data_IF_945068980441
#
_entry.id   IF_945068980441
#
_cell.length_a   1.000
_cell.length_b   1.000
_cell.length_c   1.000
_cell.angle_alpha   90.00
_cell.angle_beta   90.00
_cell.angle_gamma   90.00
#
_symmetry.space_group_name_H-M   'P 1'
#
loop_
_entity.id
_entity.type
_entity.pdbx_description
1 polymer ?
#
# COMPACT_ATOMS: atom_id res chain seq x y z
N UNK A 1 -10.20 -1.23 -8.79
CA UNK A 1 -8.95 -0.22 -8.21
C UNK A 1 -9.00 -0.94 -6.80
N UNK A 2 -8.00 0.02 -6.02
CA UNK A 2 -7.38 -0.10 -4.57
C UNK A 2 -7.25 0.96 -4.29
N UNK A 3 -8.01 1.17 -2.64
CA UNK A 3 -8.07 2.39 -1.66
C UNK A 3 -7.02 2.52 -0.85
N UNK A 4 -5.41 1.71 -1.24
CA UNK A 4 -3.96 1.96 -1.12
C UNK A 4 -4.35 3.78 -0.52
N UNK A 5 -3.58 4.45 -2.00
CA UNK A 5 -3.64 5.77 -1.78
C UNK A 5 -4.39 6.67 -0.84
N UNK A 6 -5.87 6.60 -0.83
CA UNK A 6 -6.62 7.15 -0.06
C UNK A 6 -6.07 6.58 1.66
N UNK A 7 -5.90 5.51 2.11
CA UNK A 7 -5.64 4.91 3.18
C UNK A 7 -4.10 5.16 3.88
N UNK A 8 -3.18 5.95 2.87
CA UNK A 8 -2.08 6.57 3.19
C UNK A 8 -2.46 7.80 3.17
N UNK A 9 -3.15 8.63 2.55
CA UNK A 9 -3.40 10.08 2.83
C UNK A 9 -4.69 10.11 4.42
N UNK A 10 -4.94 9.37 4.84
CA UNK A 10 -5.87 9.37 6.17
C UNK A 10 -4.81 9.16 7.01
N UNK A 11 -4.06 8.32 6.86
CA UNK A 11 -2.91 7.99 8.02
C UNK A 11 -1.59 9.19 8.13
N UNK A 12 -1.78 10.12 6.80
CA UNK A 12 -0.52 11.11 6.90
C UNK A 12 0.36 9.98 6.30
N UNK A 13 1.02 8.95 6.08
CA UNK A 13 2.24 8.15 5.62
C UNK A 13 2.41 8.61 4.10
N UNK A 14 3.64 8.82 4.44
CA UNK A 14 4.20 9.02 2.70
C UNK A 14 4.77 7.35 2.07
N UNK A 15 4.83 7.86 0.76
CA UNK A 15 4.77 6.10 -0.02
C UNK A 15 6.42 5.89 0.03
N UNK A 16 6.99 6.65 0.61
CA UNK A 16 8.17 6.36 0.72
C UNK A 16 8.13 5.50 2.02
N UNK A 17 7.98 5.52 2.97
CA UNK A 17 7.96 5.17 4.35
C UNK A 17 7.14 3.62 3.98
N UNK A 18 5.87 3.36 3.40
CA UNK A 18 5.03 2.09 3.40
C UNK A 18 6.27 1.23 1.70
N UNK A 19 6.80 1.82 1.24
CA UNK A 19 7.92 1.16 0.76
C UNK A 19 9.39 0.55 1.43
N UNK A 20 9.84 1.09 2.21
CA UNK A 20 10.70 0.78 2.75
C UNK A 20 10.12 -0.42 4.07
N UNK A 21 9.15 -0.21 4.41
CA UNK A 21 8.27 -1.14 5.35
C UNK A 21 8.31 -2.71 4.50
N UNK A 22 7.61 -2.79 3.08
CA UNK A 22 7.68 -3.33 2.70
C UNK A 22 8.71 -4.18 1.93
N UNK A 23 10.22 -3.57 1.97
CA UNK A 23 11.07 -4.22 1.85
C UNK A 23 11.00 -4.11 0.25
N UNK A 24 10.29 -2.95 -0.24
CA UNK A 24 10.21 -2.61 -1.84
C UNK A 24 10.75 -1.93 -2.39
N UNK A 25 11.36 -1.74 -3.82
CA UNK A 25 11.90 -0.35 -3.70
C UNK A 25 10.64 0.94 -4.41
N UNK A 26 10.56 1.92 -4.57
CA UNK A 26 9.26 3.19 -4.08
C UNK A 26 8.32 2.83 -5.73
N UNK A 27 9.56 2.58 -6.39
CA UNK A 27 8.62 2.51 -8.39
C UNK A 27 7.70 1.27 -7.70
N UNK A 28 7.62 0.09 -7.71
CA UNK A 28 6.75 -0.99 -7.30
C UNK A 28 5.85 -0.39 -6.08
N UNK A 29 5.88 0.53 -5.21
CA UNK A 29 4.72 0.80 -3.92
C UNK A 29 4.17 1.99 -4.95
N UNK A 30 4.80 2.74 -5.38
CA UNK A 30 4.04 3.77 -6.32
C UNK A 30 3.00 2.85 -7.61
N UNK A 31 3.48 2.09 -7.95
CA UNK A 31 2.60 1.13 -8.95
C UNK A 31 1.65 0.55 -8.34
N UNK A 32 1.31 0.16 -7.03
CA UNK A 32 0.20 0.17 -6.23
C UNK A 32 -0.81 0.78 -6.03
N UNK A 33 0.18 2.11 -5.57
CA UNK A 33 -0.89 3.47 -4.90
C UNK A 33 -1.14 3.89 -6.07
N UNK A 34 -0.63 4.03 -7.21
CA UNK A 34 -1.22 4.45 -8.55
C UNK A 34 -2.04 3.94 -9.29
N UNK A 35 -2.68 2.99 -8.64
CA UNK A 35 -3.81 1.30 -9.61
C UNK A 35 -2.92 1.20 -10.77
N UNK A 36 -1.75 1.63 -11.01
CA UNK A 36 -0.93 0.93 -12.35
C UNK A 36 -0.73 -0.64 -12.72
N UNK A 37 -0.33 -1.22 -10.99
CA UNK A 37 -0.12 -2.51 -11.06
C UNK A 37 -1.15 -2.98 -9.93
N UNK A 38 -1.84 -4.39 -9.81
CA UNK A 38 -2.46 -4.69 -8.89
C UNK A 38 -1.20 -4.88 -7.87
N UNK A 39 -1.27 -5.16 -6.71
CA UNK A 39 -0.62 -5.81 -5.64
C UNK A 39 -0.86 -7.03 -5.63
N UNK A 40 -0.20 -8.21 -5.39
CA UNK A 40 -0.65 -9.62 -5.08
C UNK A 40 -1.30 -9.57 -3.62
N UNK A 41 -2.46 -10.55 -3.48
CA UNK A 41 -3.09 -11.04 -2.04
C UNK A 41 -1.63 -10.80 -1.24
N UNK A 42 -0.87 -11.57 -1.41
CA UNK A 42 0.43 -11.34 0.11
C UNK A 42 0.89 -10.10 0.70
N UNK A 43 1.13 -9.11 -0.95
CA UNK A 43 1.31 -8.12 -0.77
C UNK A 43 0.44 -7.06 0.16
N UNK A 44 -0.64 -7.15 0.07
CA UNK A 44 -2.03 -6.72 0.27
C UNK A 44 -2.18 -6.54 1.76
N UNK A 45 -1.92 -8.07 2.03
CA UNK A 45 -1.80 -8.51 3.61
C UNK A 45 -0.59 -7.58 4.43
N UNK A 46 0.43 -7.74 3.57
CA UNK A 46 1.53 -6.73 4.21
C UNK A 46 1.15 -5.26 4.40
N UNK A 47 0.82 -4.64 3.27
CA UNK A 47 0.66 -3.43 3.45
C UNK A 47 -0.48 -3.16 4.52
N UNK A 48 -1.56 -4.14 4.12
CA UNK A 48 -2.79 -4.36 5.31
C UNK A 48 -2.29 -4.02 7.08
N UNK A 49 -1.07 -5.40 7.05
CA UNK A 49 -0.10 -5.23 8.43
C UNK A 49 0.68 -4.28 8.73
N UNK A 50 1.28 -3.95 7.99
CA UNK A 50 2.19 -2.59 8.24
C UNK A 50 1.10 -1.14 8.65
N UNK A 51 0.47 -0.91 7.52
CA UNK A 51 -0.69 0.53 7.69
C UNK A 51 -1.63 0.14 9.19
N UNK A 52 -1.83 -1.37 9.53
CA UNK A 52 -2.70 -1.51 11.09
C UNK A 52 -4.13 -1.45 10.06
N UNK A 53 -4.39 -1.85 9.31
CA UNK A 53 -5.83 -1.84 8.71
C UNK A 53 -6.50 -2.79 8.17
N UNK A 54 -7.70 -3.01 7.76
CA UNK A 54 -8.07 -4.75 7.23
C UNK A 54 -8.23 -4.35 5.54
N UNK A 55 -8.05 -5.72 5.35
CA UNK A 55 -7.61 -5.61 3.96
C UNK A 55 -8.72 -5.53 3.18
N UNK A 56 -10.13 -5.43 3.76
CA UNK A 56 -11.38 -4.74 2.63
C UNK A 56 -11.31 -3.47 2.63
N UNK A 57 -9.87 -2.32 3.69
CA UNK A 57 -10.28 -1.29 3.46
C UNK A 57 -8.82 -0.65 2.03
N UNK A 58 -8.39 -1.77 1.51
CA UNK A 58 -7.65 -1.44 0.97
C UNK A 58 -7.79 -1.65 -0.63
N UNK A 59 -8.84 -2.70 -0.78
CA UNK A 59 -9.86 -2.86 -2.02
C UNK A 59 -11.07 -1.78 -2.53
#
# INVERSE_FOLDING_TARGET
MNRIKEVLEEKGIKQTWLAEKIGKSFSQTNAYVCNRRQPSLKQLFEIAKILNVDVKNLI
#
